data_IF_001555542940
#
_entry.id   IF_001555542940
#
_cell.length_a   1.000
_cell.length_b   1.000
_cell.length_c   1.000
_cell.angle_alpha   90.00
_cell.angle_beta   90.00
_cell.angle_gamma   90.00
#
_symmetry.space_group_name_H-M   'P 1'
#
loop_
_entity.id
_entity.type
_entity.pdbx_description
1 polymer ?
#
# COMPACT_ATOMS: atom_id res chain seq x y z
N UNK A 1 2.72 -21.64 -3.19
CA UNK A 1 2.85 -20.21 -2.80
C UNK A 1 3.97 -19.92 -2.08
N UNK A 2 5.06 -18.90 -2.05
CA UNK A 2 5.93 -18.63 -0.93
C UNK A 2 5.28 -18.82 0.56
N UNK A 3 5.76 -19.19 1.39
CA UNK A 3 4.91 -19.43 2.65
C UNK A 3 5.83 -18.00 3.20
N UNK A 4 5.03 -16.93 4.05
CA UNK A 4 5.80 -16.00 4.88
C UNK A 4 6.41 -14.87 3.58
N UNK A 5 5.95 -14.98 2.31
CA UNK A 5 5.99 -13.51 1.32
C UNK A 5 5.68 -12.32 1.48
N UNK A 6 6.41 -11.42 1.68
CA UNK A 6 6.28 -10.01 1.48
C UNK A 6 6.74 -8.87 -0.31
N UNK A 7 5.32 -7.92 -0.04
CA UNK A 7 5.78 -7.40 -1.68
C UNK A 7 5.81 -5.92 -1.21
N UNK A 8 6.74 -5.64 -1.78
CA UNK A 8 6.88 -3.75 -2.28
C UNK A 8 6.25 -3.30 -3.64
N UNK A 9 6.11 -2.56 -3.57
CA UNK A 9 5.58 -1.87 -4.86
C UNK A 9 5.62 -0.47 -5.08
N UNK A 10 6.65 0.19 -6.07
CA UNK A 10 7.20 0.98 -5.79
C UNK A 10 6.94 1.85 -7.51
N UNK A 11 6.73 3.31 -7.39
CA UNK A 11 6.67 3.96 -8.44
C UNK A 11 7.92 4.41 -8.98
N UNK A 12 8.63 4.19 -10.55
CA UNK A 12 9.45 4.66 -11.30
C UNK A 12 8.51 5.44 -12.36
N UNK A 13 9.66 6.85 -12.39
CA UNK A 13 9.35 7.59 -13.11
C UNK A 13 10.85 8.00 -13.93
N UNK A 14 10.50 8.00 -15.21
CA UNK A 14 11.95 7.70 -16.46
C UNK A 14 12.83 7.70 -15.62
N UNK A 15 12.88 6.09 -15.14
CA UNK A 15 14.35 5.75 -14.89
C UNK A 15 14.57 6.11 -13.28
N UNK A 16 13.79 6.25 -12.35
CA UNK A 16 14.19 7.32 -11.01
C UNK A 16 13.08 6.37 -10.35
N UNK A 17 13.21 5.76 -9.22
CA UNK A 17 12.38 5.22 -8.27
C UNK A 17 11.71 6.53 -7.26
N UNK A 18 10.81 6.62 -7.15
CA UNK A 18 9.74 7.83 -6.37
C UNK A 18 9.93 7.37 -4.95
N UNK A 19 10.67 8.37 -3.80
CA UNK A 19 10.46 8.01 -2.50
C UNK A 19 10.65 6.56 -2.36
N UNK A 20 12.02 6.50 -2.35
CA UNK A 20 11.89 4.63 -2.25
C UNK A 20 12.85 4.42 -0.66
N UNK A 21 12.79 5.82 0.17
CA UNK A 21 13.27 5.55 1.44
C UNK A 21 12.41 4.54 2.33
N UNK A 22 10.55 4.88 2.16
CA UNK A 22 10.16 4.25 3.31
C UNK A 22 9.81 2.58 2.69
N UNK A 23 9.71 2.75 1.24
CA UNK A 23 9.89 1.12 0.95
C UNK A 23 11.27 0.23 1.78
N UNK A 24 12.31 0.76 1.16
CA UNK A 24 13.92 0.47 1.59
C UNK A 24 13.51 0.06 3.35
N UNK A 25 13.03 1.11 3.80
CA UNK A 25 12.57 1.30 5.77
C UNK A 25 11.66 0.14 5.79
N UNK A 26 10.97 0.09 5.37
CA UNK A 26 9.75 -1.15 5.43
C UNK A 26 10.48 -2.15 5.14
N UNK A 27 10.70 -2.78 4.33
CA UNK A 27 11.27 -4.06 3.99
C UNK A 27 12.66 -4.32 5.04
N UNK A 28 13.17 -3.54 5.25
CA UNK A 28 14.18 -3.89 6.49
C UNK A 28 13.35 -3.89 7.76
N UNK A 29 12.75 -3.10 7.92
CA UNK A 29 11.78 -4.00 9.54
C UNK A 29 11.07 -5.18 9.28
N UNK A 30 10.36 -5.49 8.30
CA UNK A 30 9.63 -6.41 8.33
C UNK A 30 10.73 -7.82 7.69
N UNK A 31 11.54 -7.53 7.66
CA UNK A 31 12.29 -8.75 7.81
C UNK A 31 13.10 -9.05 9.01
N UNK A 32 13.57 -8.01 9.76
CA UNK A 32 14.17 -7.66 11.26
C UNK A 32 12.96 -8.49 11.80
N UNK A 33 11.50 -8.25 12.01
CA UNK A 33 10.81 -8.49 12.46
C UNK A 33 10.78 -9.95 12.80
N UNK A 34 9.93 -10.61 10.87
CA UNK A 34 10.25 -11.69 10.63
C UNK A 34 11.01 -12.79 10.54
N UNK A 35 12.35 -11.97 10.43
CA UNK A 35 13.34 -13.58 10.50
C UNK A 35 14.44 -13.08 11.39
N UNK A 36 14.32 -12.05 12.29
CA UNK A 36 15.38 -11.44 13.13
C UNK A 36 16.51 -10.45 12.61
N UNK A 37 16.68 -10.33 11.54
CA UNK A 37 17.63 -9.60 10.93
C UNK A 37 17.00 -8.83 8.97
N UNK A 38 17.75 -8.21 9.09
CA UNK A 38 17.55 -7.69 7.47
C UNK A 38 19.31 -7.94 6.59
N UNK A 39 19.05 -8.51 5.68
CA UNK A 39 20.26 -8.60 4.82
C UNK A 39 19.92 -7.86 3.09
N UNK A 40 18.33 -7.09 3.83
CA UNK A 40 18.20 -6.15 2.16
C UNK A 40 18.99 -4.97 2.05
N UNK A 41 19.48 -4.98 0.33
CA UNK A 41 20.56 -3.52 -0.60
C UNK A 41 19.29 -3.41 -0.88
N UNK A 42 19.23 -1.84 -0.71
CA UNK A 42 18.47 -0.92 -1.97
C UNK A 42 18.76 -1.28 -3.15
N UNK A 43 17.84 -1.07 -3.80
CA UNK A 43 18.01 -0.85 -5.29
C UNK A 43 18.29 0.65 -5.74
N UNK A 44 19.29 0.20 -6.64
CA UNK A 44 19.28 1.22 -7.71
C UNK A 44 18.76 2.03 -9.03
N UNK A 45 18.64 3.04 -9.38
CA UNK A 45 18.14 3.23 -10.82
C UNK A 45 18.93 2.49 -11.75
N UNK A 46 20.15 1.90 -12.13
CA UNK A 46 20.48 1.04 -12.45
C UNK A 46 20.22 -0.44 -12.41
N UNK A 47 19.37 -0.52 -11.44
CA UNK A 47 18.79 -2.06 -11.04
C UNK A 47 17.08 -2.01 -12.53
N UNK A 48 16.86 -0.92 -13.02
CA UNK A 48 15.63 -1.22 -13.69
C UNK A 48 16.91 -1.33 -15.61
N UNK A 49 16.06 -1.96 -15.98
CA UNK A 49 16.31 -2.50 -16.96
C UNK A 49 16.18 -1.45 -17.99
N UNK A 50 17.27 -1.29 -19.24
CA UNK A 50 17.32 -0.22 -19.85
C UNK A 50 16.10 0.41 -20.94
N UNK A 51 15.40 -0.62 -21.61
CA UNK A 51 14.02 -1.01 -22.21
C UNK A 51 12.82 -0.51 -20.98
N UNK A 52 13.00 -0.55 -19.49
CA UNK A 52 12.07 -0.03 -19.09
C UNK A 52 12.23 1.31 -18.49
N UNK A 53 13.18 2.23 -18.63
CA UNK A 53 13.62 3.05 -18.08
C UNK A 53 12.79 4.90 -18.68
N UNK A 54 11.71 4.51 -19.32
CA UNK A 54 10.74 5.34 -20.29
C UNK A 54 9.37 5.60 -19.34
N UNK A 55 8.95 6.56 -19.15
CA UNK A 55 7.37 6.76 -18.83
C UNK A 55 7.18 6.42 -17.24
N UNK A 56 6.06 6.15 -16.89
CA UNK A 56 5.53 5.64 -15.33
C UNK A 56 5.68 4.09 -15.53
N UNK A 57 6.22 3.42 -14.64
CA UNK A 57 6.35 2.02 -14.32
C UNK A 57 6.01 2.32 -12.88
N UNK A 58 5.04 0.41 -12.30
CA UNK A 58 5.38 -0.15 -11.22
C UNK A 58 6.44 -1.09 -10.83
N UNK A 59 7.17 -0.76 -10.54
CA UNK A 59 8.30 -1.88 -9.77
C UNK A 59 7.61 -2.61 -8.31
N UNK A 60 7.09 -4.14 -9.03
CA UNK A 60 6.75 -5.06 -7.80
C UNK A 60 8.12 -5.94 -7.39
N UNK A 61 7.90 -6.13 -5.90
CA UNK A 61 9.47 -6.62 -5.64
C UNK A 61 8.60 -7.52 -4.57
N UNK A 62 8.99 -9.15 -4.36
CA UNK A 62 8.52 -10.42 -3.78
C UNK A 62 9.65 -10.64 -3.26
N UNK A 63 9.70 -10.26 -1.67
CA UNK A 63 10.64 -11.09 -0.88
C UNK A 63 10.19 -11.85 -0.19
N UNK A 64 10.86 -12.29 1.07
CA UNK A 64 11.14 -12.89 2.42
C UNK A 64 12.26 -12.31 2.73
N UNK A 65 13.37 -13.33 3.17
CA UNK A 65 14.68 -12.84 4.03
C UNK A 65 15.50 -12.23 2.95
N UNK A 66 14.91 -12.89 1.45
CA UNK A 66 16.09 -12.41 0.22
C UNK A 66 14.64 -11.90 -0.81
N UNK A 67 15.06 -11.18 -1.73
CA UNK A 67 14.36 -10.63 -2.84
C UNK A 67 13.96 -12.21 -3.77
N UNK A 68 12.92 -12.51 -4.23
CA UNK A 68 12.61 -13.45 -4.30
C UNK A 68 12.10 -13.66 -6.09
N UNK A 69 11.51 -11.78 -6.05
CA UNK A 69 11.23 -12.02 -7.89
C UNK A 69 11.37 -9.88 -7.88
N UNK A 70 11.49 -9.35 -8.78
CA UNK A 70 11.25 -8.64 -8.93
C UNK A 70 10.49 -8.33 -10.70
N UNK A 71 9.39 -7.51 -10.76
CA UNK A 71 8.66 -7.27 -12.02
C UNK A 71 8.63 -5.45 -12.09
N UNK A 72 8.94 -5.21 -13.87
CA UNK A 72 8.75 -3.81 -14.18
C UNK A 72 7.20 -4.21 -15.20
N UNK A 73 6.00 -2.99 -14.96
CA UNK A 73 4.91 -3.12 -15.07
C UNK A 73 4.58 -1.42 -15.61
N UNK A 74 4.30 -1.16 -17.01
CA UNK A 74 3.55 -0.19 -17.28
C UNK A 74 2.36 0.22 -16.47
N UNK A 75 2.60 1.66 -15.59
CA UNK A 75 1.49 1.83 -14.76
C UNK A 75 0.62 3.12 -14.88
N UNK A 76 -0.70 2.82 -14.77
CA UNK A 76 -1.90 3.87 -14.84
C UNK A 76 -2.85 3.28 -13.87
N UNK A 77 -2.98 4.94 -13.12
CA UNK A 77 -3.92 4.77 -11.88
C UNK A 77 -5.04 4.23 -12.49
N UNK A 78 -5.90 3.20 -11.54
CA UNK A 78 -7.10 3.08 -11.81
C UNK A 78 -8.15 4.61 -11.15
N UNK A 79 -9.07 4.76 -12.39
CA UNK A 79 -10.04 5.41 -11.65
C UNK A 79 -11.18 4.97 -11.12
N UNK A 80 -11.25 5.35 -9.49
CA UNK A 80 -12.50 4.81 -8.78
C UNK A 80 -13.20 6.22 -8.66
N UNK A 81 -14.41 5.78 -8.50
CA UNK A 81 -16.00 6.59 -8.51
C UNK A 81 -16.51 6.31 -7.59
N UNK A 82 -16.81 4.77 -7.02
CA UNK A 82 -17.64 4.41 -6.22
C UNK A 82 -17.07 3.90 -5.28
N UNK A 83 -17.37 3.52 -3.79
CA UNK A 83 -16.71 2.68 -2.81
C UNK A 83 -18.12 2.04 -1.93
N UNK A 84 -17.97 1.17 -1.87
CA UNK A 84 -18.58 -0.29 -1.04
C UNK A 84 -18.32 -0.12 0.45
N UNK A 85 -19.07 -0.08 1.54
CA UNK A 85 -18.32 0.40 2.86
C UNK A 85 -18.70 -1.45 3.14
N UNK A 86 -17.46 -2.03 3.82
CA UNK A 86 -17.88 -3.72 3.56
C UNK A 86 -16.74 -3.82 5.48
N UNK A 87 -17.14 -4.79 6.35
CA UNK A 87 -16.37 -5.03 7.67
C UNK A 87 -15.64 -6.03 7.01
N UNK A 88 -14.15 -5.12 7.31
CA UNK A 88 -13.01 -6.18 7.59
C UNK A 88 -12.09 -6.51 8.93
N UNK A 89 -13.67 -6.54 9.96
CA UNK A 89 -13.24 -7.61 10.99
C UNK A 89 -12.10 -8.62 10.95
N UNK A 90 -11.20 -8.59 11.78
CA UNK A 90 -10.56 -9.75 11.74
C UNK A 90 -9.27 -10.24 10.70
N UNK A 91 -9.25 -8.71 9.38
CA UNK A 91 -8.06 -9.14 8.77
C UNK A 91 -7.21 -8.60 9.66
N UNK A 92 -5.87 -9.06 9.55
CA UNK A 92 -4.79 -8.66 9.83
C UNK A 92 -4.28 -8.09 8.58
N UNK A 93 -3.57 -7.12 8.69
CA UNK A 93 -2.67 -6.95 7.03
C UNK A 93 -1.41 -6.10 7.90
N UNK A 94 -1.27 -6.04 8.98
CA UNK A 94 -0.15 -5.00 9.52
C UNK A 94 1.28 -5.28 8.60
N UNK A 95 1.52 -6.44 8.14
CA UNK A 95 2.59 -5.58 7.33
C UNK A 95 1.79 -6.22 5.84
N UNK A 96 2.73 -5.80 4.53
CA UNK A 96 2.34 -6.06 3.31
C UNK A 96 2.62 -7.71 2.69
N UNK A 97 1.99 -8.62 3.22
CA UNK A 97 1.87 -9.66 2.86
C UNK A 97 1.84 -9.86 1.54
N UNK A 98 2.35 -11.11 0.50
CA UNK A 98 2.15 -11.27 -0.53
C UNK A 98 0.83 -12.13 -0.73
N UNK A 99 0.38 -13.04 0.42
CA UNK A 99 -1.02 -13.43 0.31
C UNK A 99 -1.69 -12.71 0.85
N UNK A 100 -2.61 -12.78 -0.48
CA UNK A 100 -3.68 -11.64 -0.24
C UNK A 100 -5.26 -11.90 -0.54
N UNK A 101 -5.23 -13.20 -0.10
CA UNK A 101 -6.90 -14.09 -0.50
C UNK A 101 -8.08 -13.44 0.12
N UNK A 102 -7.78 -13.01 1.55
CA UNK A 102 -8.73 -12.25 2.29
C UNK A 102 -9.24 -11.00 1.88
N UNK A 103 -8.26 -10.15 1.63
CA UNK A 103 -8.53 -8.95 0.82
C UNK A 103 -8.79 -9.24 -0.51
N UNK A 104 -8.82 -9.85 -1.25
CA UNK A 104 -9.55 -10.40 -2.68
C UNK A 104 -11.03 -10.86 -2.30
N UNK A 105 -10.96 -11.78 -1.38
CA UNK A 105 -12.50 -12.33 -1.42
C UNK A 105 -13.38 -11.01 -0.63
N UNK A 106 -13.01 -9.89 0.37
CA UNK A 106 -13.34 -9.02 0.90
C UNK A 106 -13.45 -8.15 -0.70
N UNK A 107 -12.87 -7.67 -1.16
CA UNK A 107 -12.97 -7.07 -2.32
C UNK A 107 -14.42 -7.34 -3.51
N UNK A 108 -14.40 -8.92 -3.63
CA UNK A 108 -15.18 -9.75 -4.45
C UNK A 108 -16.74 -9.45 -3.89
N UNK A 109 -17.00 -8.39 -2.55
CA UNK A 109 -18.14 -7.89 -2.10
C UNK A 109 -18.84 -7.01 -2.58
N UNK A 110 -17.62 -5.93 -3.49
CA UNK A 110 -17.91 -4.62 -4.06
C UNK A 110 -19.14 -4.69 -4.54
N UNK A 111 -19.96 -5.89 -5.21
CA UNK A 111 -21.47 -5.59 -6.28
C UNK A 111 -20.81 -4.75 -7.46
N UNK A 112 -21.25 -3.67 -7.64
CA UNK A 112 -21.15 -2.70 -9.02
C UNK A 112 -20.26 -1.51 -8.75
N UNK A 113 -19.99 -1.63 -7.59
CA UNK A 113 -18.92 -0.39 -6.78
C UNK A 113 -17.74 -0.71 -7.76
N UNK A 114 -16.57 0.46 -7.63
CA UNK A 114 -15.49 0.38 -8.31
C UNK A 114 -14.48 -0.43 -7.24
N UNK A 115 -14.66 0.03 -6.31
CA UNK A 115 -14.01 -0.46 -5.12
C UNK A 115 -14.77 -0.75 -3.91
N UNK A 116 -13.82 -1.72 -2.53
CA UNK A 116 -14.46 -1.24 -1.36
C UNK A 116 -13.86 -0.22 -0.31
N UNK A 117 -14.28 0.13 0.61
CA UNK A 117 -13.68 0.89 1.57
C UNK A 117 -14.06 -0.15 3.16
N UNK A 118 -13.04 -0.32 3.74
CA UNK A 118 -13.36 -1.38 4.43
C UNK A 118 -13.12 -0.58 6.05
N UNK A 119 -13.81 -1.07 6.97
CA UNK A 119 -13.78 -0.26 8.43
C UNK A 119 -13.40 -1.80 9.33
N UNK A 120 -13.43 -1.66 10.41
CA UNK A 120 -13.04 -2.60 11.25
C UNK A 120 -13.65 -1.71 12.57
N UNK A 121 -13.93 -2.39 13.47
CA UNK A 121 -14.45 -1.80 14.76
C UNK A 121 -15.61 -0.32 14.52
N UNK A 122 -16.47 -0.39 13.32
CA UNK A 122 -16.96 1.15 13.11
C UNK A 122 -15.96 1.94 12.79
N UNK A 123 -14.82 1.95 12.57
CA UNK A 123 -13.47 3.22 11.87
C UNK A 123 -13.11 2.66 10.71
N UNK A 124 -12.92 3.56 10.01
CA UNK A 124 -12.57 3.59 8.53
C UNK A 124 -11.16 3.08 8.20
N UNK A 125 -10.71 2.64 7.59
CA UNK A 125 -9.10 2.18 7.61
C UNK A 125 -8.97 1.93 6.05
N UNK A 126 -9.11 1.43 5.06
CA UNK A 126 -8.31 1.04 3.92
C UNK A 126 -8.97 1.21 2.61
N UNK A 127 -8.69 0.79 1.40
CA UNK A 127 -9.20 0.48 0.39
C UNK A 127 -8.71 -1.44 0.50
N UNK A 128 -8.92 -1.90 -0.94
CA UNK A 128 -8.69 -2.83 -0.97
C UNK A 128 -7.06 -3.11 -1.14
N UNK A 129 -6.07 -2.10 -1.37
CA UNK A 129 -4.92 -1.88 -1.70
C UNK A 129 -4.35 -0.99 -1.84
N UNK A 130 -4.88 0.38 -1.13
CA UNK A 130 -4.69 1.40 -0.45
C UNK A 130 -5.18 2.23 0.45
N UNK A 131 -4.46 2.83 1.20
CA UNK A 131 -4.88 3.78 1.97
C UNK A 131 -5.90 5.02 1.55
N UNK A 132 -6.65 5.48 2.05
CA UNK A 132 -7.48 6.91 1.72
C UNK A 132 -7.09 8.25 2.39
N UNK A 133 -7.08 9.11 1.53
CA UNK A 133 -7.71 10.33 2.48
C UNK A 133 -9.16 11.00 1.77
N UNK A 134 -9.59 11.96 3.02
CA UNK A 134 -10.82 12.75 2.69
C UNK A 134 -10.56 14.40 2.37
N UNK A 135 -10.61 14.69 1.88
CA UNK A 135 -11.31 16.30 1.94
C UNK A 135 -12.78 16.82 2.89
N UNK A 136 -12.18 17.74 4.00
CA UNK A 136 -13.24 17.79 4.82
C UNK A 136 -14.29 19.20 4.18
N UNK A 137 -13.42 19.83 3.35
CA UNK A 137 -13.33 21.16 2.53
C UNK A 137 -12.52 21.88 3.27
N UNK A 138 -11.95 21.56 4.25
CA UNK A 138 -10.84 23.08 4.95
C UNK A 138 -9.35 21.90 4.58
N UNK A 139 -9.17 20.88 5.09
CA UNK A 139 -7.90 20.24 4.48
C UNK A 139 -8.12 19.19 4.32
N UNK A 140 -7.13 17.87 4.51
CA UNK A 140 -6.95 16.63 3.75
C UNK A 140 -6.61 15.77 4.69
N UNK A 141 -7.37 14.83 5.03
CA UNK A 141 -7.44 13.81 6.29
C UNK A 141 -7.07 12.42 6.03
N UNK A 142 -6.67 11.48 6.91
CA UNK A 142 -6.22 10.41 6.55
C UNK A 142 -6.84 9.11 7.54
N UNK A 143 -7.76 8.05 8.10
CA UNK A 143 -8.05 7.81 8.85
C UNK A 143 -6.90 7.77 9.48
N UNK A 144 -7.23 7.69 11.19
CA UNK A 144 -5.88 7.25 11.97
C UNK A 144 -5.58 5.24 12.37
N UNK A 145 -6.58 4.94 12.07
CA UNK A 145 -7.15 3.35 12.02
C UNK A 145 -6.28 3.14 10.20
N UNK A 146 -5.46 2.06 10.13
CA UNK A 146 -5.20 1.91 9.10
C UNK A 146 -5.21 -0.28 8.86
N UNK A 147 -4.86 -0.85 8.12
CA UNK A 147 -5.16 -1.77 7.67
C UNK A 147 -3.50 -2.32 7.60
N UNK A 148 -2.86 -1.21 6.59
CA UNK A 148 -1.40 -1.00 6.36
C UNK A 148 -0.82 0.04 6.72
N UNK A 149 -0.03 0.26 7.16
CA UNK A 149 0.73 2.16 7.22
C UNK A 149 1.61 2.16 6.25
N UNK A 150 0.74 3.06 5.03
CA UNK A 150 1.38 2.85 3.88
C UNK A 150 2.54 3.88 3.51
N UNK A 151 3.53 3.61 2.46
CA UNK A 151 4.37 4.55 2.20
C UNK A 151 4.15 5.77 1.98
N UNK A 152 2.94 6.00 1.03
CA UNK A 152 2.97 7.24 0.79
C UNK A 152 1.96 8.15 1.80
N UNK A 153 0.73 7.46 2.43
CA UNK A 153 0.29 7.96 3.54
C UNK A 153 1.79 8.42 4.27
N UNK A 154 2.72 7.41 4.86
CA UNK A 154 3.41 8.23 5.82
C UNK A 154 4.35 9.28 5.12
N UNK A 155 4.38 9.02 4.22
CA UNK A 155 5.57 11.20 3.25
C UNK A 155 4.51 11.88 3.29
N UNK A 156 3.17 11.67 2.94
CA UNK A 156 1.72 12.52 3.15
C UNK A 156 2.00 13.43 4.94
N UNK A 157 1.88 12.44 5.68
CA UNK A 157 1.98 12.96 7.09
C UNK A 157 2.99 13.64 7.52
N UNK A 158 4.35 12.95 7.48
CA UNK A 158 5.89 13.53 7.28
C UNK A 158 5.71 14.86 6.40
N UNK A 159 5.50 15.08 5.85
CA UNK A 159 5.25 16.62 5.16
C UNK A 159 4.28 17.45 5.85
N UNK A 160 3.15 17.14 6.62
CA UNK A 160 2.59 17.67 6.46
C UNK A 160 1.16 18.10 6.02
N UNK A 161 1.01 17.34 4.91
CA UNK A 161 0.24 17.60 3.33
C UNK A 161 -1.56 16.76 4.35
N UNK A 162 -1.19 15.85 4.81
CA UNK A 162 -2.41 14.92 5.60
C UNK A 162 -2.11 14.78 7.30
N UNK A 163 -3.26 14.67 7.31
CA UNK A 163 -3.49 15.12 8.85
C UNK A 163 -4.40 13.88 9.34
N UNK A 164 -3.85 12.93 10.53
CA UNK A 164 -4.43 11.82 10.83
C UNK A 164 -6.13 12.24 12.10
N UNK A 165 -6.95 11.29 11.48
CA UNK A 165 -7.94 11.86 12.48
C UNK A 165 -8.60 10.38 12.78
N UNK A 166 -9.95 10.93 13.45
CA UNK A 166 -10.33 9.19 14.20
C UNK A 166 -11.47 9.24 12.95
N UNK A 167 -12.02 8.64 12.10
CA UNK A 167 -13.12 8.27 10.99
C UNK A 167 -13.60 7.29 11.63
N UNK A 168 -15.05 7.63 11.51
CA UNK A 168 -15.97 6.10 11.97
C UNK A 168 -17.27 6.64 10.31
N UNK A 169 -17.88 5.40 10.26
CA UNK A 169 -19.02 5.33 9.90
C UNK A 169 -20.49 6.17 9.80
N UNK A 170 -20.13 7.10 10.67
CA UNK A 170 -21.38 8.22 10.77
C UNK A 170 -20.42 9.21 10.71
N UNK A 171 -19.41 10.21 10.19
CA UNK A 171 -18.32 10.84 9.65
C UNK A 171 -18.76 10.98 7.78
N UNK A 172 -18.89 10.01 7.48
CA UNK A 172 -19.45 9.94 6.14
C UNK A 172 -20.50 10.55 5.34
N UNK A 173 -20.68 10.74 4.20
CA UNK A 173 -21.34 11.57 3.38
C UNK A 173 -22.53 10.85 3.21
#
# INVERSE_FOLDING_TARGET
>A
MIKNAFIESLKIVDGRFIHPELHWQRITDTQRVHFGNSTFLPLSSESIPPDKRLGTLKCRIIYDQEIRKIDFETYSPRRVHTLKLVDGSGIDYTFKYADRDKLIQLQQSKGTCDEILIYQNGRITDTSYSNVVFYDGNQYITPSTYLLNGTKRRYLLERGIIKEQDIGLGDLP
#
